data_IF_301642425456
#
_entry.id   IF_301642425456
#
_cell.length_a   1.000
_cell.length_b   1.000
_cell.length_c   1.000
_cell.angle_alpha   90.00
_cell.angle_beta   90.00
_cell.angle_gamma   90.00
#
_symmetry.space_group_name_H-M   'P 1'
#
loop_
_entity.id
_entity.type
_entity.pdbx_description
1 polymer ?
#
# COMPACT_ATOMS: atom_id res chain seq x y z
N UNK A 1 -54.71 -34.94 22.40
CA UNK A 1 -54.55 -35.17 20.77
C UNK A 1 -54.30 -33.86 19.76
N UNK A 2 -52.93 -33.67 19.27
CA UNK A 2 -52.03 -34.29 18.79
C UNK A 2 -51.21 -33.39 17.87
N UNK A 3 -50.07 -33.23 17.81
CA UNK A 3 -49.26 -32.42 16.66
C UNK A 3 -47.76 -31.51 16.75
N UNK A 4 -47.21 -32.36 17.27
CA UNK A 4 -45.85 -31.89 17.36
C UNK A 4 -45.41 -31.81 15.62
N UNK A 5 -44.52 -30.78 15.43
CA UNK A 5 -43.85 -30.45 14.29
C UNK A 5 -42.62 -30.36 14.43
N UNK A 6 -41.61 -31.22 13.85
CA UNK A 6 -40.64 -31.70 14.23
C UNK A 6 -39.88 -31.19 12.63
N UNK A 7 -39.01 -29.98 13.15
CA UNK A 7 -38.00 -29.37 11.95
C UNK A 7 -36.96 -29.63 11.83
N UNK A 8 -36.26 -30.86 11.42
CA UNK A 8 -34.66 -30.90 11.47
C UNK A 8 -34.31 -31.33 10.01
N UNK A 9 -34.24 -30.30 9.04
CA UNK A 9 -33.48 -30.26 7.91
C UNK A 9 -32.96 -29.45 7.04
N UNK A 10 -32.71 -28.03 7.75
CA UNK A 10 -32.26 -27.38 6.96
C UNK A 10 -30.50 -26.55 7.55
N UNK A 11 -29.59 -27.35 8.37
CA UNK A 11 -28.63 -27.50 9.23
C UNK A 11 -27.16 -28.11 7.89
N UNK A 12 -28.00 -29.15 7.33
CA UNK A 12 -27.05 -29.84 6.11
C UNK A 12 -26.50 -29.50 4.98
N UNK A 13 -27.33 -28.48 4.41
CA UNK A 13 -27.01 -28.15 3.32
C UNK A 13 -26.50 -26.55 3.49
N UNK A 14 -25.81 -26.00 4.20
CA UNK A 14 -24.77 -24.76 4.76
C UNK A 14 -23.57 -25.60 4.51
N UNK A 15 -23.21 -26.72 5.60
CA UNK A 15 -21.84 -26.96 5.26
C UNK A 15 -21.26 -27.68 4.13
N UNK A 16 -22.28 -28.54 3.21
CA UNK A 16 -21.53 -28.60 1.75
C UNK A 16 -20.99 -27.54 0.90
N UNK A 17 -21.79 -26.39 0.95
CA UNK A 17 -21.96 -24.85 0.41
C UNK A 17 -20.51 -24.50 1.16
N UNK A 18 -19.91 -24.46 2.13
CA UNK A 18 -18.86 -24.12 2.85
C UNK A 18 -17.25 -24.64 2.59
N UNK A 19 -17.51 -26.71 2.31
CA UNK A 19 -16.59 -27.12 2.18
C UNK A 19 -16.23 -27.40 0.96
N UNK A 20 -16.99 -26.62 -0.16
CA UNK A 20 -16.76 -27.14 -1.67
C UNK A 20 -16.17 -25.99 -2.39
N UNK A 21 -16.37 -24.68 -2.19
CA UNK A 21 -16.37 -23.09 -2.90
C UNK A 21 -14.87 -23.00 -2.66
N UNK A 22 -14.07 -23.36 -1.74
CA UNK A 22 -12.15 -23.42 -1.50
C UNK A 22 -11.67 -23.54 -2.67
N UNK A 23 -11.72 -24.98 -2.85
CA UNK A 23 -10.80 -25.38 -3.88
C UNK A 23 -10.81 -25.50 -5.04
N UNK A 24 -12.25 -25.18 -5.94
CA UNK A 24 -12.44 -24.96 -6.99
C UNK A 24 -12.07 -23.50 -7.52
N UNK A 25 -11.78 -22.54 -6.62
CA UNK A 25 -11.71 -21.25 -6.96
C UNK A 25 -10.22 -21.01 -6.72
N UNK A 26 -9.37 -21.65 -6.06
CA UNK A 26 -7.97 -21.41 -5.25
C UNK A 26 -7.17 -22.09 -6.50
N UNK A 27 -7.36 -22.86 -7.22
CA UNK A 27 -6.23 -23.17 -8.43
C UNK A 27 -5.60 -22.97 -8.94
N UNK A 28 -6.43 -21.58 -9.77
CA UNK A 28 -6.28 -21.12 -11.20
C UNK A 28 -5.70 -19.56 -10.57
N UNK A 29 -5.88 -18.87 -9.30
CA UNK A 29 -5.25 -18.36 -8.37
C UNK A 29 -3.85 -18.39 -8.11
N UNK A 30 -3.44 -19.48 -7.65
CA UNK A 30 -2.04 -19.46 -7.61
C UNK A 30 -1.15 -20.18 -8.62
N UNK A 31 -1.87 -20.60 -10.12
CA UNK A 31 -0.64 -20.90 -10.98
C UNK A 31 -0.60 -19.77 -12.31
N UNK A 32 -0.59 -18.41 -11.20
CA UNK A 32 -0.30 -17.70 -12.31
C UNK A 32 0.94 -17.73 -12.73
N UNK A 33 1.48 -18.29 -13.63
CA UNK A 33 3.53 -18.42 -14.00
C UNK A 33 3.88 -18.05 -12.53
N UNK A 34 4.61 -19.41 -11.95
CA UNK A 34 5.44 -19.20 -10.91
C UNK A 34 7.61 -18.76 -11.23
N UNK A 35 7.42 -18.28 -12.72
CA UNK A 35 8.13 -17.18 -12.80
C UNK A 35 8.34 -16.04 -12.49
N UNK A 36 7.42 -15.62 -12.05
CA UNK A 36 7.12 -14.21 -11.17
C UNK A 36 7.52 -14.24 -9.46
N UNK A 37 7.63 -15.54 -8.91
CA UNK A 37 7.83 -15.71 -8.25
C UNK A 37 9.06 -15.39 -7.53
N UNK A 38 10.20 -15.88 -8.61
CA UNK A 38 11.43 -16.07 -8.16
C UNK A 38 12.00 -14.14 -8.51
N UNK A 39 11.13 -13.51 -9.25
CA UNK A 39 11.43 -12.20 -9.41
C UNK A 39 11.34 -11.30 -8.11
N UNK A 40 10.04 -12.07 -7.25
CA UNK A 40 8.98 -11.40 -5.75
C UNK A 40 10.41 -11.78 -4.96
N UNK A 41 10.58 -13.16 -4.29
CA UNK A 41 11.22 -14.21 -3.53
C UNK A 41 13.15 -13.16 -3.10
N UNK A 42 13.35 -13.38 -4.50
CA UNK A 42 15.48 -12.52 -4.74
C UNK A 42 15.26 -10.95 -4.23
N UNK A 43 14.33 -10.03 -4.08
CA UNK A 43 14.35 -8.79 -4.12
C UNK A 43 14.81 -8.28 -3.19
N UNK A 44 16.19 -7.69 -2.98
CA UNK A 44 16.86 -7.51 -1.84
C UNK A 44 16.40 -6.48 -1.28
N UNK A 45 16.21 -6.23 0.03
CA UNK A 45 14.82 -5.24 0.60
C UNK A 45 16.60 -4.86 1.25
N UNK A 46 16.60 -2.85 1.18
CA UNK A 46 18.09 -2.98 2.37
C UNK A 46 17.32 -2.25 3.69
N UNK A 47 18.21 -2.53 4.52
CA UNK A 47 17.68 -2.85 5.62
C UNK A 47 17.26 -1.33 6.14
N UNK A 48 17.60 -0.28 5.77
CA UNK A 48 17.75 1.46 6.41
C UNK A 48 15.88 1.23 5.59
N UNK A 49 15.24 0.70 3.91
CA UNK A 49 13.68 0.18 4.17
C UNK A 49 13.30 -0.15 4.62
N UNK A 50 13.62 -1.57 5.35
CA UNK A 50 13.09 -2.34 6.20
C UNK A 50 12.54 -1.60 7.40
N UNK A 51 13.60 -0.88 7.84
CA UNK A 51 13.79 -0.08 8.96
C UNK A 51 12.73 0.98 9.70
N UNK A 52 12.60 1.68 8.03
CA UNK A 52 11.81 2.52 7.47
C UNK A 52 10.27 2.42 8.14
N UNK A 53 10.09 1.06 6.96
CA UNK A 53 9.01 0.42 7.20
C UNK A 53 8.16 0.01 8.32
N UNK A 54 9.16 -0.52 9.47
CA UNK A 54 8.80 -1.23 10.66
C UNK A 54 8.14 0.33 11.66
N UNK A 55 9.35 1.63 11.21
CA UNK A 55 8.94 2.95 11.92
C UNK A 55 7.98 3.13 11.91
N UNK A 56 6.81 3.00 10.47
CA UNK A 56 6.09 3.60 9.82
C UNK A 56 5.23 2.80 10.73
N UNK A 57 4.98 1.05 10.58
CA UNK A 57 4.01 0.82 11.33
C UNK A 57 4.33 0.68 12.43
N UNK A 58 4.86 0.94 13.15
CA UNK A 58 4.94 1.15 14.91
C UNK A 58 4.32 2.56 15.15
N UNK A 59 4.02 3.49 14.37
CA UNK A 59 3.52 4.63 14.93
C UNK A 59 2.34 5.32 13.91
N UNK A 60 1.92 4.55 13.16
CA UNK A 60 1.07 4.64 12.46
C UNK A 60 -0.91 3.81 12.95
N UNK A 61 -1.51 4.62 12.46
CA UNK A 61 -3.11 3.94 12.50
C UNK A 61 -2.90 3.20 11.67
N UNK A 62 -4.28 2.18 11.82
CA UNK A 62 -4.41 1.27 10.78
C UNK A 62 -5.24 2.16 9.61
N UNK A 63 -6.02 3.19 9.66
CA UNK A 63 -6.30 3.69 8.56
C UNK A 63 -5.28 4.89 7.83
N UNK A 64 -4.36 4.83 8.43
CA UNK A 64 -3.53 5.49 7.64
C UNK A 64 -3.07 5.49 6.36
N UNK A 65 -2.83 5.75 5.22
CA UNK A 65 -1.81 5.51 4.11
C UNK A 65 -0.58 6.31 4.04
N UNK A 66 -0.11 5.53 3.12
CA UNK A 66 1.47 5.26 3.00
C UNK A 66 1.62 5.83 1.65
N UNK A 67 2.36 6.79 1.13
CA UNK A 67 3.26 6.47 -0.55
C UNK A 67 4.55 6.59 -0.41
N UNK A 68 5.11 5.88 -1.23
CA UNK A 68 6.64 6.02 -1.44
C UNK A 68 6.87 6.35 -2.48
N UNK A 69 8.09 7.22 -2.77
CA UNK A 69 8.64 7.82 -3.50
C UNK A 69 8.87 6.88 -4.27
N UNK A 70 9.40 5.34 -4.89
CA UNK A 70 9.31 4.43 -5.88
C UNK A 70 8.11 4.53 -5.89
N UNK A 71 7.07 4.87 -5.80
CA UNK A 71 5.44 3.94 -6.16
C UNK A 71 5.45 2.57 -5.72
N UNK A 72 6.48 2.02 -4.67
CA UNK A 72 6.00 0.55 -3.99
C UNK A 72 5.91 -0.56 -5.51
N UNK A 73 6.55 -0.79 -6.44
CA UNK A 73 5.68 -1.17 -7.87
C UNK A 73 5.75 -2.85 -7.54
N UNK A 74 6.12 -3.39 -6.27
CA UNK A 74 6.17 -4.55 -5.85
C UNK A 74 5.20 -4.77 -4.29
N UNK A 75 4.64 -3.53 -4.27
CA UNK A 75 3.91 -3.60 -3.18
C UNK A 75 4.31 -4.36 -1.53
N UNK A 76 5.64 -3.64 -1.56
CA UNK A 76 6.76 -4.57 -0.03
C UNK A 76 6.20 -3.34 1.12
N UNK A 77 6.73 -2.03 0.05
CA UNK A 77 6.15 -1.02 1.43
C UNK A 77 4.59 -1.56 2.13
N UNK A 78 3.60 -1.78 1.20
CA UNK A 78 2.23 -2.08 1.47
C UNK A 78 2.75 -3.22 2.37
N UNK A 79 3.39 -4.13 1.96
CA UNK A 79 3.37 -5.44 3.13
C UNK A 79 4.03 -5.10 4.09
N UNK A 80 5.13 -4.67 4.29
CA UNK A 80 6.35 -4.79 5.45
C UNK A 80 5.13 -3.11 6.64
N UNK A 81 4.52 -2.18 5.93
CA UNK A 81 4.07 -1.57 7.01
C UNK A 81 2.85 -1.79 7.29
N UNK A 82 1.35 -2.57 6.86
CA UNK A 82 0.69 -3.06 6.79
C UNK A 82 -0.63 -1.78 6.87
N UNK A 83 -0.34 -1.16 5.74
CA UNK A 83 -0.75 0.15 5.44
C UNK A 83 -1.42 0.43 3.92
N UNK A 84 -2.35 0.85 3.74
CA UNK A 84 -2.56 0.84 2.30
C UNK A 84 -2.14 1.96 2.09
N UNK A 85 -1.67 2.08 0.88
CA UNK A 85 -0.54 2.94 -0.31
C UNK A 85 -1.83 3.52 -1.13
N UNK A 86 -1.29 4.72 -1.28
CA UNK A 86 -1.91 5.74 -2.57
C UNK A 86 -1.65 5.25 -3.53
N UNK A 87 -0.45 4.85 -4.26
CA UNK A 87 -0.39 4.16 -4.87
C UNK A 87 0.74 2.73 -4.83
N UNK A 88 0.46 1.75 -5.63
CA UNK A 88 0.95 0.54 -5.61
C UNK A 88 1.02 -0.37 -6.55
N UNK A 89 1.99 -0.63 -7.24
CA UNK A 89 1.88 -1.69 -8.61
C UNK A 89 1.37 -0.63 -9.38
N UNK A 90 1.68 0.57 -9.91
CA UNK A 90 0.38 1.31 -10.84
C UNK A 90 0.48 0.66 -12.00
N UNK A 91 1.88 0.23 -12.78
CA UNK A 91 2.01 -0.20 -13.84
C UNK A 91 0.79 -1.63 -14.05
N UNK A 92 0.53 -2.69 -12.85
CA UNK A 92 -0.28 -3.66 -12.94
C UNK A 92 -1.74 -2.60 -12.66
N UNK A 93 -2.16 -2.28 -12.59
CA UNK A 93 -3.28 -1.50 -12.43
C UNK A 93 -3.52 -0.69 -13.97
N UNK A 94 -2.72 -0.16 -14.94
CA UNK A 94 -2.94 0.72 -15.90
C UNK A 94 -2.79 -1.17 -17.05
N UNK A 95 -2.27 -1.83 -16.63
CA UNK A 95 -2.15 -3.28 -17.70
C UNK A 95 -3.90 -4.10 -17.55
N UNK A 96 -4.41 -3.29 -16.04
CA UNK A 96 -5.55 -4.29 -16.22
C UNK A 96 -7.04 -3.56 -17.07
N UNK A 97 -6.52 -2.11 -16.87
CA UNK A 97 -7.79 -1.51 -17.53
C UNK A 97 -8.28 -0.58 -17.13
N UNK A 98 -9.71 -0.01 -17.76
CA UNK A 98 -10.61 0.57 -17.32
C UNK A 98 -10.58 1.41 -16.42
N UNK A 99 -11.65 1.57 -15.32
CA UNK A 99 -11.94 2.64 -14.31
C UNK A 99 -10.92 2.55 -13.67
N UNK A 100 -10.25 1.60 -12.82
CA UNK A 100 -8.98 0.99 -12.29
C UNK A 100 -7.47 1.63 -12.93
N UNK A 101 -7.54 1.29 -14.17
CA UNK A 101 -5.96 2.69 -14.90
C UNK A 101 -6.32 3.54 -15.00
N UNK A 102 -7.56 4.36 -14.92
CA UNK A 102 -7.55 5.71 -15.35
C UNK A 102 -7.12 6.10 -13.40
N UNK A 103 -7.88 5.74 -12.47
CA UNK A 103 -7.61 5.93 -11.06
C UNK A 103 -5.96 5.52 -11.04
N UNK A 104 -5.54 4.90 -11.38
CA UNK A 104 -4.10 4.83 -11.75
C UNK A 104 -3.38 5.65 -12.02
N UNK A 105 -3.18 6.09 -13.21
CA UNK A 105 -2.78 6.66 -14.02
C UNK A 105 -2.89 8.23 -13.07
N UNK A 106 -4.08 8.90 -12.36
CA UNK A 106 -4.70 9.94 -12.44
C UNK A 106 -3.77 10.65 -10.85
N UNK A 107 -3.11 9.09 -9.65
CA UNK A 107 -2.76 9.64 -8.58
C UNK A 107 -0.88 9.31 -9.46
N UNK A 108 -0.71 8.82 -10.47
CA UNK A 108 0.65 8.23 -10.79
C UNK A 108 0.55 9.80 -11.07
N UNK A 109 -0.06 10.62 -11.90
CA UNK A 109 0.41 12.38 -12.58
C UNK A 109 0.75 12.91 -10.98
N UNK A 110 -0.42 12.80 -10.06
CA UNK A 110 -0.36 13.39 -8.94
C UNK A 110 0.91 13.12 -8.25
N UNK A 111 1.63 11.79 -8.12
CA UNK A 111 2.94 11.67 -7.58
C UNK A 111 3.65 12.01 -8.40
N UNK A 112 4.17 12.24 -9.76
CA UNK A 112 5.04 12.74 -10.51
C UNK A 112 5.08 14.36 -10.41
N UNK A 113 4.02 15.28 -9.71
CA UNK A 113 4.17 16.58 -8.96
C UNK A 113 4.84 16.54 -7.79
N UNK A 114 5.02 15.66 -7.03
CA UNK A 114 5.84 16.21 -5.67
C UNK A 114 7.96 15.83 -6.05
N UNK A 115 7.88 15.76 -7.50
CA UNK A 115 9.49 16.28 -8.25
C UNK A 115 9.32 17.81 -8.28
N UNK A 116 8.54 18.40 -7.88
CA UNK A 116 8.10 19.91 -7.91
C UNK A 116 8.14 20.65 -6.74
N UNK A 117 8.02 19.87 -5.71
CA UNK A 117 7.78 20.60 -4.09
C UNK A 117 8.83 20.79 -4.01
N UNK A 118 8.94 22.11 -3.64
CA UNK A 118 10.64 23.13 -3.03
C UNK A 118 10.43 23.51 -1.55
N UNK A 119 9.40 23.06 -0.92
CA UNK A 119 9.03 23.49 0.85
C UNK A 119 8.07 22.43 1.65
N UNK A 120 7.98 21.66 2.36
CA UNK A 120 7.87 20.83 3.51
C UNK A 120 6.24 21.69 3.44
N UNK A 121 5.30 22.34 3.65
CA UNK A 121 4.36 22.73 3.40
C UNK A 121 3.54 22.04 2.45
N UNK A 122 3.75 22.16 0.75
CA UNK A 122 3.42 21.84 -0.38
C UNK A 122 3.34 20.01 0.04
N UNK A 123 4.34 19.52 0.78
CA UNK A 123 4.28 18.14 0.71
C UNK A 123 3.13 17.71 1.73
N UNK A 124 3.23 19.19 2.80
CA UNK A 124 1.50 18.30 3.72
C UNK A 124 0.41 18.68 2.65
N UNK A 125 0.13 19.73 2.17
CA UNK A 125 -0.84 19.86 1.24
C UNK A 125 -1.30 18.72 0.38
N UNK A 126 -0.27 18.17 -0.21
CA UNK A 126 -0.53 16.83 -0.93
C UNK A 126 -1.08 15.63 -0.45
N UNK A 127 -0.24 15.26 0.81
CA UNK A 127 -0.59 14.47 2.53
C UNK A 127 -2.42 15.16 2.55
N UNK A 128 -2.77 15.88 2.42
CA UNK A 128 -4.01 16.42 2.98
C UNK A 128 -5.13 15.90 1.75
N UNK A 129 -4.37 16.50 0.80
CA UNK A 129 -5.28 16.26 -0.67
C UNK A 129 -5.85 14.78 -1.40
N UNK A 130 -4.80 14.07 -0.94
CA UNK A 130 -4.93 12.79 -1.46
C UNK A 130 -4.88 11.62 -0.03
N UNK A 131 -5.04 12.26 1.03
CA UNK A 131 -5.37 11.53 1.96
C UNK A 131 -4.21 10.17 2.74
N UNK A 132 -2.50 11.10 2.06
CA UNK A 132 -1.49 10.22 2.24
C UNK A 132 -1.17 10.96 3.95
N UNK A 133 -0.67 9.84 4.98
CA UNK A 133 -0.40 10.17 6.25
C UNK A 133 1.02 9.70 6.21
N UNK A 134 1.56 8.70 5.86
CA UNK A 134 2.93 8.86 5.75
C UNK A 134 3.65 8.96 4.34
N UNK A 135 5.02 9.49 3.93
CA UNK A 135 5.22 9.57 2.78
C UNK A 135 6.88 8.82 3.10
N UNK A 136 7.48 8.22 2.33
CA UNK A 136 9.03 7.53 2.59
C UNK A 136 9.61 8.17 1.01
N UNK A 137 10.59 8.60 1.24
CA UNK A 137 11.33 9.34 0.49
C UNK A 137 12.53 8.40 0.38
N UNK A 138 13.22 8.29 -0.89
CA UNK A 138 14.13 8.02 -1.32
C UNK A 138 15.09 8.32 -1.83
N UNK A 139 16.16 9.51 -1.13
CA UNK A 139 17.28 10.57 -1.72
C UNK A 139 17.27 10.31 -3.43
N UNK A 140 17.75 9.64 -3.73
CA UNK A 140 17.69 9.17 -5.19
C UNK A 140 16.86 9.46 -6.27
N UNK A 141 15.29 9.44 -5.73
CA UNK A 141 13.74 9.42 -6.29
C UNK A 141 13.98 11.11 -6.39
N UNK A 142 14.11 11.85 -5.04
CA UNK A 142 14.07 13.45 -5.20
C UNK A 142 15.23 14.20 -4.98
N UNK A 143 16.44 14.10 -5.90
CA UNK A 143 17.47 14.72 -5.63
C UNK A 143 17.53 16.16 -5.30
N UNK A 144 16.55 16.89 -6.22
CA UNK A 144 16.17 18.25 -5.99
C UNK A 144 15.61 18.84 -4.82
N UNK A 145 14.69 17.86 -3.88
CA UNK A 145 14.32 18.35 -2.67
C UNK A 145 15.32 19.13 -1.62
N UNK A 146 15.53 20.38 -1.34
CA UNK A 146 15.63 20.98 -0.26
C UNK A 146 16.68 20.74 0.69
N UNK A 147 17.35 21.29 1.38
CA UNK A 147 17.70 20.35 3.10
C UNK A 147 16.43 21.08 3.51
N UNK A 148 15.73 22.15 3.40
CA UNK A 148 14.39 22.53 4.43
C UNK A 148 13.69 21.60 4.42
N UNK A 149 13.31 20.71 3.14
CA UNK A 149 12.31 19.75 3.74
C UNK A 149 12.88 18.54 4.03
N UNK A 150 14.15 18.09 4.17
CA UNK A 150 14.58 16.84 4.45
C UNK A 150 14.68 16.93 6.23
N UNK A 151 14.89 18.23 6.81
CA UNK A 151 14.88 18.72 7.98
C UNK A 151 13.18 17.99 9.07
N UNK A 152 12.82 17.95 8.02
CA UNK A 152 11.51 17.60 8.71
C UNK A 152 11.33 16.02 9.00
N UNK A 153 11.80 15.40 7.90
CA UNK A 153 12.29 13.57 7.88
C UNK A 153 12.04 13.59 9.98
N UNK A 154 11.00 12.48 10.20
CA UNK A 154 10.62 11.86 11.39
C UNK A 154 11.40 10.68 11.91
N UNK A 155 12.04 10.10 10.62
CA UNK A 155 12.64 9.35 10.61
C UNK A 155 13.80 9.38 9.74
N UNK A 156 14.87 8.65 9.68
CA UNK A 156 15.82 9.06 8.68
C UNK A 156 16.89 7.49 9.20
N UNK A 157 16.96 7.25 7.48
CA UNK A 157 18.29 5.54 7.93
C UNK A 157 18.76 5.97 6.51
N UNK A 158 20.25 5.55 6.18
CA UNK A 158 20.92 5.79 5.02
C UNK A 158 20.06 6.99 4.26
N UNK A 159 19.89 6.18 2.98
CA UNK A 159 19.27 7.61 1.82
C UNK A 159 17.82 7.41 2.51
N UNK A 160 17.10 6.94 3.28
CA UNK A 160 15.56 6.70 3.36
C UNK A 160 15.24 7.90 4.45
N UNK A 161 14.31 8.57 4.40
CA UNK A 161 13.86 9.60 5.09
C UNK A 161 12.05 9.27 4.88
N UNK A 162 11.62 9.36 6.17
CA UNK A 162 9.93 9.11 6.20
C UNK A 162 9.44 10.55 7.07
N UNK A 163 8.63 11.05 6.34
CA UNK A 163 7.77 12.18 6.70
C UNK A 163 6.39 11.82 7.29
N UNK A 164 5.95 12.37 7.96
CA UNK A 164 4.89 12.62 8.58
C UNK A 164 3.84 13.67 8.39
N UNK A 165 2.56 13.79 7.83
CA UNK A 165 1.79 14.58 6.91
C UNK A 165 0.78 14.96 7.62
N UNK A 166 0.61 15.21 8.91
CA UNK A 166 -0.13 15.55 9.76
C UNK A 166 -0.26 16.73 9.73
N UNK A 167 -1.42 17.71 9.69
CA UNK A 167 -1.28 19.11 10.16
C UNK A 167 -1.43 18.95 11.65
N UNK A 168 0.08 19.80 12.15
CA UNK A 168 0.23 20.47 13.11
C UNK A 168 -0.99 21.16 13.49
N UNK A 169 -1.29 21.23 14.49
CA UNK A 169 -2.07 22.63 14.98
C UNK A 169 -1.16 23.66 15.43
N UNK A 170 -0.84 24.69 14.77
CA UNK A 170 -0.12 26.00 15.01
C UNK A 170 -0.87 26.82 16.90
#
# INVERSE_FOLDING_TARGET
>A
MGGFFDAPFCFGSIFILISCVPWKYGINRQQGNLSWANQVTFQPISADKFRAAQYIHNHSLPSDRVQSSDEDPLALIVALTEKQALISRAQLHQVMGGNQAKLASNYLQAHRLLKNISTYYELIDFGLKHNVRWYLLNLNDMPSWSENIRNYAKFRSGDILVFNLKRTKK
#
